data_IF_879474351309
#
_entry.id   IF_879474351309
#
_cell.length_a   1.000
_cell.length_b   1.000
_cell.length_c   1.000
_cell.angle_alpha   90.00
_cell.angle_beta   90.00
_cell.angle_gamma   90.00
#
_symmetry.space_group_name_H-M   'P 1'
#
loop_
_entity.id
_entity.type
_entity.pdbx_description
1 polymer ?
#
# COMPACT_ATOMS: atom_id res chain seq x y z
N UNK A 1 14.80 -51.11 -28.01
CA UNK A 1 14.42 -50.87 -26.66
C UNK A 1 14.95 -50.83 -25.69
N UNK A 2 14.88 -49.49 -24.58
CA UNK A 2 15.34 -49.09 -23.67
C UNK A 2 16.46 -47.91 -23.68
N UNK A 3 16.71 -46.72 -23.24
CA UNK A 3 15.32 -45.49 -22.70
C UNK A 3 16.55 -44.91 -21.86
N UNK A 4 16.60 -43.41 -22.18
CA UNK A 4 17.00 -41.86 -21.19
C UNK A 4 18.67 -41.81 -22.25
N UNK A 5 18.53 -40.78 -22.23
CA UNK A 5 18.88 -39.24 -21.56
C UNK A 5 18.11 -38.23 -22.46
N UNK A 6 17.37 -37.03 -22.55
CA UNK A 6 16.43 -36.76 -22.11
C UNK A 6 17.59 -35.66 -20.32
N UNK A 7 17.51 -34.45 -21.20
CA UNK A 7 18.45 -33.42 -20.43
C UNK A 7 18.70 -32.33 -21.23
N UNK A 8 18.22 -31.29 -20.77
CA UNK A 8 18.16 -29.69 -20.63
C UNK A 8 17.59 -28.80 -21.71
N UNK A 9 15.94 -29.13 -21.24
CA UNK A 9 15.12 -27.69 -21.35
C UNK A 9 14.38 -27.62 -20.18
N UNK A 10 14.96 -27.03 -18.48
CA UNK A 10 14.18 -26.07 -17.50
C UNK A 10 14.27 -25.23 -17.38
N UNK A 11 14.82 -24.29 -17.85
CA UNK A 11 14.98 -22.90 -17.59
C UNK A 11 12.89 -22.27 -17.78
N UNK A 12 12.24 -22.85 -17.14
CA UNK A 12 10.77 -22.70 -16.96
C UNK A 12 10.61 -21.56 -15.93
N UNK A 13 10.72 -20.14 -15.63
CA UNK A 13 10.09 -19.22 -15.00
C UNK A 13 10.21 -19.53 -13.34
N UNK A 14 11.00 -18.82 -12.37
CA UNK A 14 10.40 -18.66 -11.76
C UNK A 14 9.88 -16.68 -12.12
N UNK A 15 9.29 -16.47 -12.69
CA UNK A 15 8.30 -15.63 -12.47
C UNK A 15 7.52 -15.56 -11.20
N UNK A 16 7.78 -15.37 -10.04
CA UNK A 16 7.17 -14.67 -8.92
C UNK A 16 5.96 -14.05 -9.19
N UNK A 17 4.64 -14.70 -9.95
CA UNK A 17 3.87 -13.66 -9.67
C UNK A 17 3.39 -13.63 -7.80
N UNK A 18 4.00 -12.72 -7.30
CA UNK A 18 3.19 -11.59 -6.67
C UNK A 18 2.07 -10.93 -7.12
N UNK A 19 1.14 -11.33 -6.67
CA UNK A 19 0.10 -10.63 -7.09
C UNK A 19 -0.21 -9.13 -7.09
N UNK A 20 -0.11 -8.55 -7.96
CA UNK A 20 0.10 -6.53 -8.07
C UNK A 20 -1.28 -6.33 -6.27
N UNK A 21 -0.33 -5.79 -5.59
CA UNK A 21 -0.97 -5.39 -4.29
C UNK A 21 -2.03 -4.23 -5.28
N UNK A 22 -3.71 -3.92 -4.80
CA UNK A 22 -4.02 -2.65 -5.02
C UNK A 22 -4.08 -1.69 -4.76
N UNK A 23 -4.61 -0.61 -5.03
CA UNK A 23 -4.25 0.61 -4.45
C UNK A 23 -5.13 0.77 -3.04
N UNK A 24 -6.34 -0.12 -3.14
CA UNK A 24 -6.98 -0.06 -2.05
C UNK A 24 -6.25 -1.36 -0.62
N UNK A 25 -5.92 -2.46 -1.21
CA UNK A 25 -5.29 -2.73 -0.15
C UNK A 25 -3.51 -2.31 0.45
N UNK A 26 -2.86 -1.16 -0.30
CA UNK A 26 -2.01 -0.83 0.28
C UNK A 26 -2.81 0.59 1.39
N UNK A 27 -3.37 1.37 0.78
CA UNK A 27 -4.88 2.26 1.63
C UNK A 27 -4.84 1.38 3.21
N UNK A 28 -5.42 0.87 2.78
CA UNK A 28 -5.80 -0.18 3.75
C UNK A 28 -4.68 -0.77 5.21
N UNK A 29 -3.51 -1.28 4.21
CA UNK A 29 -2.30 -1.91 5.08
C UNK A 29 -1.65 -0.29 5.88
N UNK A 30 -1.60 0.64 4.62
CA UNK A 30 -0.95 1.80 5.30
C UNK A 30 -1.66 2.81 6.72
N UNK A 31 -2.90 2.60 6.33
CA UNK A 31 -4.07 3.40 7.51
C UNK A 31 -3.58 2.59 9.00
N UNK A 32 -4.14 1.39 8.32
CA UNK A 32 -4.18 0.47 9.82
C UNK A 32 -2.85 -0.05 10.61
N UNK A 33 -1.47 -0.09 10.16
CA UNK A 33 -0.47 0.02 10.72
C UNK A 33 -0.31 1.80 11.29
N UNK A 34 -0.37 2.83 10.75
CA UNK A 34 -0.08 4.14 11.45
C UNK A 34 -2.30 4.15 12.74
N UNK A 35 -3.00 3.31 12.65
CA UNK A 35 -3.74 3.15 13.88
C UNK A 35 -2.89 2.41 14.83
N UNK A 36 -2.51 1.23 14.32
CA UNK A 36 -1.67 0.57 15.46
C UNK A 36 0.07 1.20 15.76
N UNK A 37 0.29 1.88 15.56
CA UNK A 37 1.34 2.94 16.04
C UNK A 37 2.76 1.72 14.97
N UNK A 38 2.23 0.73 14.57
CA UNK A 38 3.59 0.34 13.38
C UNK A 38 4.01 1.09 12.50
N UNK A 39 4.67 2.20 12.58
CA UNK A 39 4.99 3.29 11.93
C UNK A 39 6.18 2.66 10.65
N UNK A 40 6.68 1.44 10.98
CA UNK A 40 7.70 0.99 10.30
C UNK A 40 6.75 0.21 9.16
N UNK A 41 6.27 -0.47 9.30
CA UNK A 41 4.84 -1.21 8.69
C UNK A 41 4.37 -0.40 7.74
N UNK A 42 3.80 1.19 8.27
CA UNK A 42 3.48 1.93 7.36
C UNK A 42 4.04 2.98 6.64
N UNK A 43 5.32 2.76 6.58
CA UNK A 43 6.52 3.82 5.70
C UNK A 43 6.39 2.58 4.49
N UNK A 44 6.57 1.41 4.59
CA UNK A 44 6.93 0.72 3.66
C UNK A 44 5.90 1.04 2.23
N UNK A 45 4.41 0.80 2.99
CA UNK A 45 3.81 1.61 1.79
C UNK A 45 3.44 3.03 1.94
N UNK A 46 4.22 3.97 1.80
CA UNK A 46 4.26 5.32 1.81
C UNK A 46 5.94 6.05 0.83
N UNK A 47 5.39 7.18 0.10
CA UNK A 47 6.10 7.51 -0.75
C UNK A 47 7.57 8.53 0.81
N UNK A 48 8.60 8.58 -0.21
CA UNK A 48 9.58 9.36 0.72
C UNK A 48 8.75 10.82 0.90
N UNK A 49 8.08 11.41 0.00
CA UNK A 49 7.82 12.54 0.68
C UNK A 49 6.44 12.22 2.06
N UNK A 50 5.80 11.10 1.81
CA UNK A 50 4.74 10.65 2.58
C UNK A 50 4.98 9.97 3.95
N UNK A 51 6.81 9.60 3.51
CA UNK A 51 7.81 9.27 4.79
C UNK A 51 8.00 10.64 5.69
N UNK A 52 8.27 11.43 4.99
CA UNK A 52 8.91 12.99 6.18
C UNK A 52 7.01 13.76 6.52
N UNK A 53 6.22 13.38 6.25
CA UNK A 53 4.99 14.17 6.93
C UNK A 53 4.59 13.16 7.94
N UNK A 54 5.14 11.79 7.74
CA UNK A 54 4.93 11.01 9.25
C UNK A 54 6.25 11.07 10.19
N UNK A 55 6.89 11.84 9.61
CA UNK A 55 8.32 11.89 10.51
C UNK A 55 7.57 13.36 11.29
N UNK A 56 7.32 14.37 10.46
CA UNK A 56 6.58 15.35 11.06
C UNK A 56 5.55 15.37 12.65
N UNK A 57 4.43 14.70 11.88
CA UNK A 57 3.22 13.72 12.28
C UNK A 57 3.94 13.66 13.81
N UNK A 58 4.15 12.52 13.89
CA UNK A 58 5.12 11.80 14.71
C UNK A 58 5.77 13.05 16.13
N UNK A 59 6.88 13.86 15.62
CA UNK A 59 7.42 14.47 16.31
C UNK A 59 6.69 15.75 16.87
N UNK A 60 5.10 15.88 16.47
CA UNK A 60 4.21 16.62 16.81
C UNK A 60 3.41 15.88 17.74
N UNK A 61 3.01 14.39 17.83
CA UNK A 61 2.23 13.51 18.19
C UNK A 61 0.98 14.01 17.49
N UNK A 62 0.72 14.26 16.59
CA UNK A 62 -0.22 14.21 15.62
C UNK A 62 -0.55 12.78 15.08
N UNK A 63 -0.34 11.65 14.98
CA UNK A 63 -1.05 10.33 14.60
C UNK A 63 -1.17 9.68 15.83
N UNK A 64 -2.58 9.85 15.74
CA UNK A 64 -3.63 9.32 17.03
C UNK A 64 -3.34 7.77 16.77
N UNK A 65 -2.80 6.89 18.06
CA UNK A 65 -3.34 5.35 17.89
C UNK A 65 -4.61 5.22 18.04
N UNK A 66 -5.39 4.45 17.20
CA UNK A 66 -6.58 4.02 17.66
C UNK A 66 -7.02 2.41 16.92
N UNK A 67 -6.93 1.61 18.03
CA UNK A 67 -6.93 0.09 17.88
C UNK A 67 -8.59 -0.26 17.42
N UNK A 68 -8.97 -0.05 17.24
CA UNK A 68 -10.69 0.19 17.09
C UNK A 68 -11.11 0.57 15.53
N UNK A 69 -9.38 0.77 14.54
CA UNK A 69 -9.52 1.79 13.75
C UNK A 69 -10.17 0.72 12.21
N UNK A 70 -11.30 0.64 11.58
CA UNK A 70 -12.09 -0.04 10.53
C UNK A 70 -12.03 0.33 9.14
N UNK A 71 -10.76 0.47 8.43
CA UNK A 71 -10.98 0.33 7.00
C UNK A 71 -12.19 0.00 6.19
N UNK A 72 -13.43 0.94 5.80
CA UNK A 72 -14.31 0.60 5.49
C UNK A 72 -14.30 1.35 3.08
N UNK A 73 -14.05 0.32 2.56
CA UNK A 73 -13.67 1.10 1.34
C UNK A 73 -15.10 1.92 0.80
N UNK A 74 -15.22 2.55 0.37
CA UNK A 74 -16.21 3.43 0.03
C UNK A 74 -15.90 3.92 -1.63
N UNK A 75 -15.06 3.96 -2.04
CA UNK A 75 -14.75 4.32 -3.80
C UNK A 75 -12.63 4.53 -3.68
N UNK A 76 -13.17 3.37 -5.08
CA UNK A 76 -11.32 3.74 -5.45
C UNK A 76 -11.41 4.24 -7.05
N UNK A 77 -10.69 4.63 -7.48
CA UNK A 77 -10.78 5.64 -8.99
C UNK A 77 -9.17 5.52 -9.11
N UNK A 78 -8.91 4.47 -9.65
CA UNK A 78 -7.51 4.31 -10.47
C UNK A 78 -7.31 4.44 -12.05
N UNK A 79 -6.20 5.28 -12.06
CA UNK A 79 -5.38 5.73 -13.54
C UNK A 79 -4.52 4.83 -13.25
N UNK A 80 -3.41 5.07 -14.75
CA UNK A 80 -2.71 4.99 -14.90
C UNK A 80 -1.37 4.99 -14.09
N UNK A 81 -1.13 5.85 -13.12
CA UNK A 81 -0.19 5.75 -11.98
C UNK A 81 -0.64 6.56 -10.77
N UNK A 82 -1.75 6.57 -10.74
CA UNK A 82 -2.57 7.35 -9.72
C UNK A 82 -3.86 6.85 -9.07
N UNK A 83 -4.16 6.83 -7.93
CA UNK A 83 -5.35 6.18 -7.49
C UNK A 83 -5.76 7.14 -6.20
N UNK A 84 -7.22 7.23 -5.94
CA UNK A 84 -7.76 7.88 -5.22
C UNK A 84 -8.59 7.00 -4.56
N UNK A 85 -8.21 6.95 -2.86
CA UNK A 85 -9.24 5.99 -2.39
C UNK A 85 -10.01 6.78 -1.43
N UNK A 86 -11.46 6.51 -1.68
CA UNK A 86 -12.21 7.02 -0.58
C UNK A 86 -12.65 5.86 0.43
N UNK A 87 -12.34 6.18 1.62
CA UNK A 87 -12.78 5.30 2.59
C UNK A 87 -13.58 5.69 3.70
N UNK A 88 -13.99 5.05 5.00
CA UNK A 88 -14.77 5.68 6.04
C UNK A 88 -14.11 4.51 7.08
N UNK A 89 -13.92 5.36 8.26
CA UNK A 89 -13.49 4.50 9.58
C UNK A 89 -14.29 5.47 10.30
N UNK A 90 -15.13 4.75 11.58
CA UNK A 90 -15.97 5.14 12.53
C UNK A 90 -17.60 6.15 11.78
N UNK A 91 -17.31 7.03 12.74
CA UNK A 91 -18.11 8.17 12.14
C UNK A 91 -17.46 8.94 11.51
N UNK A 92 -16.09 8.88 11.30
CA UNK A 92 -15.41 9.50 9.70
C UNK A 92 -15.65 9.39 8.35
N UNK A 93 -16.73 9.65 7.48
CA UNK A 93 -17.32 9.52 6.50
C UNK A 93 -16.49 10.10 4.94
N UNK A 94 -16.52 9.21 4.07
CA UNK A 94 -15.91 10.21 2.57
C UNK A 94 -13.98 10.85 3.15
N UNK A 95 -13.16 10.10 4.06
CA UNK A 95 -11.87 10.54 3.69
C UNK A 95 -11.17 9.83 2.79
N UNK A 96 -10.48 10.74 1.84
CA UNK A 96 -9.57 10.40 0.64
C UNK A 96 -7.96 10.36 1.35
N UNK A 97 -7.51 9.19 0.35
CA UNK A 97 -6.21 9.28 0.56
C UNK A 97 -5.61 8.79 -0.99
N UNK A 98 -4.73 9.58 -1.16
CA UNK A 98 -3.91 9.72 -2.77
C UNK A 98 -2.93 8.37 -3.12
N UNK A 99 -2.59 8.30 -3.91
CA UNK A 99 -1.58 7.04 -3.90
C UNK A 99 -0.91 6.96 -5.59
N UNK A 100 0.19 7.14 -5.97
CA UNK A 100 1.12 7.08 -6.94
C UNK A 100 1.69 5.52 -7.54
N UNK A 101 1.66 5.01 -8.35
CA UNK A 101 2.78 4.20 -8.82
C UNK A 101 4.09 4.68 -8.83
N UNK A 102 5.02 4.28 -8.05
CA UNK A 102 5.85 4.28 -8.15
C UNK A 102 6.90 2.99 -8.35
N UNK A 103 7.89 2.95 -9.14
CA UNK A 103 8.49 1.86 -9.62
C UNK A 103 8.27 0.72 -9.74
N UNK A 104 6.75 0.71 -10.25
CA UNK A 104 5.69 -0.41 -10.22
C UNK A 104 4.84 -1.22 -9.24
N UNK A 105 4.98 -0.19 -8.03
CA UNK A 105 4.94 0.05 -6.76
C UNK A 105 3.49 1.25 -6.28
N UNK A 106 2.67 0.62 -6.01
CA UNK A 106 1.23 1.67 -5.06
C UNK A 106 1.90 2.08 -4.44
N UNK A 107 1.99 3.24 -3.62
CA UNK A 107 2.49 3.57 -2.51
C UNK A 107 1.73 4.94 -2.19
N UNK A 108 1.65 5.13 -0.92
CA UNK A 108 0.49 6.38 -0.49
C UNK A 108 1.68 7.70 -0.74
N UNK A 109 0.71 8.61 -1.28
CA UNK A 109 1.63 9.89 -2.05
C UNK A 109 0.86 10.66 -1.59
N UNK A 110 0.30 11.90 -0.27
CA UNK A 110 -0.08 12.97 -0.01
C UNK A 110 0.65 14.19 -0.40
N UNK A 111 0.68 14.58 -1.49
CA UNK A 111 1.14 15.77 -1.84
C UNK A 111 0.37 16.58 -2.02
N UNK A 112 0.54 18.23 -1.21
CA UNK A 112 -0.08 18.80 -1.00
C UNK A 112 -0.04 19.58 -2.83
N UNK A 113 -1.21 19.60 -3.35
CA UNK A 113 -1.31 20.29 -4.48
C UNK A 113 -1.37 21.54 -4.56
#
# INVERSE_FOLDING_TARGET
MRKFLLGLIALLWMGGCSTPVTPSEVADTFLSALADGDQKKARKYASEETNKLIDIANTFGAIPQNENFVFTLVHEEVNATHATITYQSGTDVNKTLQLRLIEGKWLVDERKQ
#
